data_IF_643470299612
#
_entry.id   IF_643470299612
#
_cell.length_a   1.000
_cell.length_b   1.000
_cell.length_c   1.000
_cell.angle_alpha   90.00
_cell.angle_beta   90.00
_cell.angle_gamma   90.00
#
_symmetry.space_group_name_H-M   'P 1'
#
loop_
_entity.id
_entity.type
_entity.pdbx_description
1 polymer ?
#
# COMPACT_ATOMS: atom_id res chain seq x y z
N UNK A 1 -22.45 -14.55 -14.58
CA UNK A 1 -21.18 -14.21 -15.65
C UNK A 1 -21.96 -13.10 -16.65
N UNK A 2 -21.33 -11.87 -16.64
CA UNK A 2 -21.71 -10.56 -17.70
C UNK A 2 -20.29 -10.90 -18.63
N UNK A 3 -20.85 -11.20 -19.77
CA UNK A 3 -19.61 -11.31 -21.40
C UNK A 3 -19.52 -10.43 -21.36
N UNK A 4 -19.64 -9.12 -20.97
CA UNK A 4 -19.13 -7.74 -21.33
C UNK A 4 -17.50 -7.64 -21.09
N UNK A 5 -16.77 -7.71 -22.35
CA UNK A 5 -15.35 -7.30 -21.83
C UNK A 5 -15.59 -5.63 -21.53
N UNK A 6 -14.50 -5.09 -20.76
CA UNK A 6 -14.08 -4.21 -20.32
C UNK A 6 -13.60 -3.14 -21.45
N UNK A 7 -14.45 -2.08 -21.76
CA UNK A 7 -13.95 -1.64 -22.87
C UNK A 7 -13.36 0.11 -22.32
N UNK A 8 -13.66 -0.13 -21.01
CA UNK A 8 -12.39 1.28 -20.51
C UNK A 8 -11.37 0.82 -20.18
N UNK A 9 -9.83 1.81 -20.10
CA UNK A 9 -8.69 1.30 -19.80
C UNK A 9 -9.23 1.67 -18.36
N UNK A 10 -8.74 0.47 -17.55
CA UNK A 10 -8.97 0.58 -15.62
C UNK A 10 -8.29 2.21 -15.20
N UNK A 11 -9.07 3.15 -15.11
CA UNK A 11 -8.88 4.05 -14.15
C UNK A 11 -8.88 4.18 -12.84
N UNK A 12 -7.57 4.75 -11.96
CA UNK A 12 -7.73 4.23 -10.36
C UNK A 12 -8.37 5.85 -10.05
N UNK A 13 -8.93 6.66 -11.07
CA UNK A 13 -9.58 8.00 -10.38
C UNK A 13 -10.76 7.41 -9.34
N UNK A 14 -10.71 8.50 -8.52
CA UNK A 14 -11.63 8.41 -7.46
C UNK A 14 -11.91 6.89 -6.75
N UNK A 15 -11.16 5.78 -7.04
CA UNK A 15 -10.54 4.21 -6.92
C UNK A 15 -10.49 4.61 -5.25
N UNK A 16 -11.36 4.14 -4.26
CA UNK A 16 -10.65 3.52 -2.78
C UNK A 16 -9.10 2.82 -3.09
N UNK A 17 -8.24 2.76 -2.50
CA UNK A 17 -7.06 1.66 -2.62
C UNK A 17 -6.68 1.42 -0.98
N UNK A 18 -7.00 0.60 -0.40
CA UNK A 18 -6.23 -0.25 1.16
C UNK A 18 -4.93 -0.53 0.37
N UNK A 19 -3.81 0.41 0.93
CA UNK A 19 -2.52 -0.05 0.56
C UNK A 19 -1.95 -0.38 2.06
N UNK A 20 -1.28 -1.39 2.11
CA UNK A 20 -0.23 -2.44 3.11
C UNK A 20 1.13 -1.54 2.98
N UNK A 21 1.26 -0.91 3.93
CA UNK A 21 2.69 -0.55 4.13
C UNK A 21 3.67 -1.39 5.26
N UNK A 22 5.06 -1.55 5.22
CA UNK A 22 5.71 -2.06 6.63
C UNK A 22 6.28 -1.12 6.81
N UNK A 23 6.62 -1.29 8.01
CA UNK A 23 7.87 -0.52 9.13
C UNK A 23 8.83 -0.84 8.68
N UNK A 24 9.65 -0.22 7.88
CA UNK A 24 11.43 -0.73 7.18
C UNK A 24 11.97 1.26 6.83
N UNK A 25 12.86 1.14 7.71
CA UNK A 25 14.03 2.59 7.80
C UNK A 25 14.83 2.17 6.48
N UNK A 26 14.91 3.26 5.37
CA UNK A 26 14.34 4.39 6.02
C UNK A 26 13.43 4.36 5.13
N UNK A 27 13.10 3.58 4.31
CA UNK A 27 11.69 3.83 3.43
C UNK A 27 10.03 3.83 3.85
N UNK A 28 9.98 3.58 4.93
CA UNK A 28 8.43 3.93 5.60
C UNK A 28 9.04 4.03 7.43
N UNK A 29 9.21 5.53 7.73
CA UNK A 29 9.56 5.74 9.15
C UNK A 29 7.85 5.89 9.76
N UNK A 30 7.74 5.41 11.16
CA UNK A 30 6.65 5.78 11.78
C UNK A 30 6.84 6.52 12.98
N UNK A 31 6.33 7.70 13.15
CA UNK A 31 6.86 8.72 13.96
C UNK A 31 5.49 8.99 14.82
N UNK A 32 5.47 8.80 15.66
CA UNK A 32 4.33 8.87 17.05
C UNK A 32 4.63 10.78 17.07
N UNK A 33 3.70 12.08 16.53
CA UNK A 33 3.56 12.76 17.04
C UNK A 33 2.88 13.28 18.31
N UNK A 34 3.22 14.06 18.71
CA UNK A 34 2.00 14.75 20.24
C UNK A 34 1.55 16.36 19.58
N UNK A 35 0.93 16.24 19.24
CA UNK A 35 0.15 17.61 19.13
C UNK A 35 0.56 18.61 20.38
N UNK A 36 0.45 20.00 19.97
CA UNK A 36 0.45 20.48 21.27
C UNK A 36 -1.12 20.66 21.89
N UNK A 37 -2.28 19.48 21.86
CA UNK A 37 -3.53 19.42 22.73
C UNK A 37 -3.38 18.22 23.43
N UNK A 38 -1.70 17.70 22.99
CA UNK A 38 -1.33 16.38 24.29
C UNK A 38 -1.80 15.01 23.18
N UNK A 39 -2.81 14.65 21.90
CA UNK A 39 -3.06 13.69 21.71
C UNK A 39 -1.96 13.56 21.03
N UNK A 40 -1.36 11.78 20.62
CA UNK A 40 -0.42 11.47 19.66
C UNK A 40 -1.46 11.07 18.71
N UNK A 41 -0.88 11.57 17.17
CA UNK A 41 -0.83 11.05 15.89
C UNK A 41 0.40 10.44 15.32
N UNK A 42 -0.14 9.35 14.47
CA UNK A 42 1.19 8.61 13.81
C UNK A 42 1.60 9.18 12.28
N UNK A 43 2.24 9.34 12.45
CA UNK A 43 2.97 10.00 11.05
C UNK A 43 3.93 8.96 10.12
N UNK A 44 3.58 9.34 8.88
CA UNK A 44 4.55 7.92 7.88
C UNK A 44 5.43 8.74 6.99
N UNK A 45 6.74 8.89 7.49
CA UNK A 45 7.77 9.17 7.06
C UNK A 45 8.71 8.31 6.10
N UNK A 46 9.65 8.93 5.24
CA UNK A 46 10.11 7.49 4.60
C UNK A 46 10.00 8.13 2.88
N UNK A 47 10.62 7.15 2.22
CA UNK A 47 10.18 7.34 0.49
C UNK A 47 8.77 6.60 -0.03
N UNK A 48 8.21 5.93 1.15
CA UNK A 48 7.26 5.04 0.62
C UNK A 48 5.76 5.74 0.49
N UNK A 49 5.73 6.80 1.81
CA UNK A 49 4.86 8.00 1.85
C UNK A 49 4.80 8.41 0.36
N UNK A 50 6.03 9.17 0.28
CA UNK A 50 6.45 9.89 -0.68
C UNK A 50 5.95 9.74 -2.29
N UNK A 51 6.26 7.93 -1.95
CA UNK A 51 5.43 7.61 -3.53
C UNK A 51 4.30 7.47 -3.69
N UNK A 52 3.98 7.06 -2.83
CA UNK A 52 2.32 6.98 -2.50
C UNK A 52 1.46 8.33 -2.93
N UNK A 53 2.05 9.55 -2.60
CA UNK A 53 1.24 10.89 -2.80
C UNK A 53 1.61 11.05 -4.17
N UNK A 54 3.04 10.73 -4.48
CA UNK A 54 3.23 11.09 -6.02
C UNK A 54 2.24 10.08 -7.45
N UNK A 55 1.61 8.76 -6.53
CA UNK A 55 1.13 7.68 -6.82
C UNK A 55 -0.15 8.61 -7.36
N UNK A 56 -0.94 8.93 -6.10
CA UNK A 56 -1.94 9.48 -5.64
C UNK A 56 -2.61 10.66 -7.15
N UNK A 57 -1.31 11.56 -6.93
CA UNK A 57 -1.51 12.82 -7.99
C UNK A 57 -1.51 12.72 -9.10
N UNK A 58 -1.02 11.32 -9.56
CA UNK A 58 -0.64 11.06 -11.16
C UNK A 58 -2.05 10.56 -11.62
N UNK A 59 -2.14 9.59 -10.84
CA UNK A 59 -3.63 8.53 -11.32
C UNK A 59 -4.60 8.69 -10.28
N UNK A 60 -5.15 9.37 -9.32
CA UNK A 60 -6.02 10.04 -8.48
C UNK A 60 -6.69 9.45 -7.68
N UNK A 61 -6.36 8.34 -7.51
CA UNK A 61 -7.14 7.16 -6.37
C UNK A 61 -7.07 8.14 -5.13
N UNK A 62 -7.87 7.59 -3.80
CA UNK A 62 -8.13 7.78 -2.76
C UNK A 62 -7.54 6.71 -2.20
N UNK A 63 -6.03 7.28 -1.47
CA UNK A 63 -5.39 6.13 -0.48
C UNK A 63 -5.93 5.73 1.28
N UNK A 64 -5.91 4.40 1.27
CA UNK A 64 -6.33 4.52 2.72
C UNK A 64 -5.16 3.67 3.04
N UNK A 65 -4.05 4.18 3.60
CA UNK A 65 -2.76 3.37 4.50
C UNK A 65 -3.03 2.48 5.26
N UNK A 66 -2.78 1.19 5.29
CA UNK A 66 -2.44 0.18 6.17
C UNK A 66 -1.07 0.19 6.86
N UNK A 67 -0.79 0.70 8.06
CA UNK A 67 0.46 -0.01 8.70
C UNK A 67 0.09 -1.85 8.84
N UNK A 68 1.34 -2.42 8.16
CA UNK A 68 1.17 -4.31 8.65
C UNK A 68 1.73 -4.14 10.00
N UNK A 69 1.05 -4.76 11.16
CA UNK A 69 1.62 -5.25 12.34
C UNK A 69 3.62 -5.62 12.25
N UNK A 70 4.25 -5.20 13.36
CA UNK A 70 5.77 -5.38 12.77
C UNK A 70 6.19 -6.61 13.01
N UNK A 71 5.13 -7.86 13.50
CA UNK A 71 5.65 -9.05 13.41
C UNK A 71 4.95 -9.77 12.05
N UNK A 72 4.29 -9.45 11.18
CA UNK A 72 4.31 -9.80 10.01
C UNK A 72 5.32 -9.74 8.85
N UNK A 73 5.27 -10.89 8.29
CA UNK A 73 6.66 -11.37 7.38
C UNK A 73 5.97 -10.92 6.25
N UNK A 74 6.81 -10.67 5.12
CA UNK A 74 6.47 -10.03 3.78
C UNK A 74 5.66 -11.00 2.70
N UNK A 75 6.13 -12.73 2.97
CA UNK A 75 4.81 -13.69 2.63
C UNK A 75 3.78 -13.43 3.14
N UNK A 76 3.51 -13.22 4.41
CA UNK A 76 2.57 -12.76 4.79
C UNK A 76 1.82 -11.47 4.51
N UNK A 77 2.41 -10.62 3.91
CA UNK A 77 2.08 -9.25 3.05
C UNK A 77 2.00 -9.68 1.56
N UNK A 78 2.25 -10.24 0.72
CA UNK A 78 1.74 -10.77 -0.52
C UNK A 78 0.85 -11.88 -0.23
N UNK A 79 0.43 -12.78 1.07
CA UNK A 79 -0.53 -13.08 0.98
C UNK A 79 -2.00 -12.57 1.52
N UNK A 80 -1.80 -11.60 2.26
CA UNK A 80 -2.90 -10.39 2.35
C UNK A 80 -3.28 -10.16 1.26
N UNK A 81 -2.16 -9.33 -0.07
CA UNK A 81 -2.96 -9.14 -1.49
C UNK A 81 -3.77 -10.15 -2.13
N UNK A 82 -3.33 -11.51 -2.06
CA UNK A 82 -3.92 -12.41 -2.49
C UNK A 82 -5.23 -12.94 -2.46
N UNK A 83 -5.61 -12.93 -0.65
CA UNK A 83 -6.82 -12.67 0.38
C UNK A 83 -7.70 -11.63 -0.11
N UNK A 84 -6.94 -10.39 -0.89
CA UNK A 84 -8.00 -8.87 -0.75
C UNK A 84 -7.83 -8.68 0.35
N UNK A 85 -7.21 -8.81 1.22
CA UNK A 85 -7.26 -7.28 2.28
C UNK A 85 -6.28 -6.42 2.13
N UNK A 86 -5.19 -6.57 1.37
CA UNK A 86 -5.07 -4.84 0.74
C UNK A 86 -5.11 -4.92 -0.80
N UNK A 87 -5.46 -4.12 -1.35
CA UNK A 87 -5.54 -3.97 -3.00
C UNK A 87 -4.27 -3.48 -3.64
N UNK A 88 -3.08 -3.37 -2.94
CA UNK A 88 -1.73 -3.02 -3.37
C UNK A 88 -0.79 -3.35 -1.89
N UNK A 89 0.40 -3.53 -1.95
CA UNK A 89 1.52 -3.40 -1.02
C UNK A 89 2.65 -2.25 -1.68
N UNK A 90 2.74 -1.33 -0.88
CA UNK A 90 4.10 -0.71 -1.08
C UNK A 90 5.02 -0.77 -0.31
N UNK A 91 6.50 -0.71 -0.74
CA UNK A 91 7.13 -1.14 0.50
C UNK A 91 8.68 -1.82 -0.12
N UNK A 92 9.68 -2.37 0.63
CA UNK A 92 10.99 -2.80 0.09
C UNK A 92 10.72 -4.49 -0.13
N UNK A 93 10.18 -4.93 -1.02
CA UNK A 93 9.71 -6.17 -1.44
C UNK A 93 10.67 -6.85 -2.35
N UNK A 94 11.38 -7.69 -2.08
CA UNK A 94 11.79 -8.39 -2.71
C UNK A 94 11.44 -9.08 -3.95
N UNK A 95 11.30 -9.21 -4.76
CA UNK A 95 10.60 -9.92 -5.84
C UNK A 95 11.34 -11.38 -6.27
N UNK A 96 10.20 -12.11 -6.30
CA UNK A 96 10.37 -13.46 -6.08
C UNK A 96 10.18 -14.59 -7.17
N UNK A 97 10.54 -15.10 -7.88
CA UNK A 97 9.98 -16.67 -8.64
C UNK A 97 8.63 -17.08 -7.92
N UNK A 98 8.54 -17.06 -6.38
CA UNK A 98 7.48 -17.89 -5.80
C UNK A 98 6.08 -16.40 -5.89
N UNK A 99 6.61 -15.72 -5.49
CA UNK A 99 5.75 -14.21 -5.14
C UNK A 99 5.03 -14.12 -6.16
N UNK A 100 6.03 -14.18 -7.37
CA UNK A 100 4.84 -14.03 -8.74
C UNK A 100 4.07 -14.99 -9.20
N UNK A 101 4.21 -15.87 -8.88
CA UNK A 101 2.97 -17.38 -8.70
C UNK A 101 1.72 -16.66 -7.83
N UNK A 102 1.92 -15.60 -6.77
CA UNK A 102 0.65 -15.25 -6.04
C UNK A 102 -0.16 -14.03 -6.67
N UNK A 103 1.15 -13.55 -6.82
CA UNK A 103 0.33 -11.74 -7.18
C UNK A 103 1.20 -10.66 -8.03
N UNK A 104 1.31 -10.13 -9.29
CA UNK A 104 1.69 -9.33 -9.85
C UNK A 104 2.52 -8.11 -9.19
N UNK A 105 3.81 -7.45 -10.00
CA UNK A 105 4.60 -6.95 -9.25
C UNK A 105 5.05 -5.68 -10.71
N UNK A 106 4.75 -4.56 -10.44
CA UNK A 106 4.89 -2.78 -11.25
C UNK A 106 5.78 -2.20 -10.83
#
# INVERSE_FOLDING_TARGET
>A
NTLTQPTGRASLQNVNLRIGIIESDPFTIVEKVTDASGQSTIEYNGYVPDLIKRLQNNMGFIPTIKLAPSNQTYNELILAISNGVYDIVIGDVTVTAERRKLVDFQ
#
